data_IF_280303930842
#
_entry.id   IF_280303930842
#
_cell.length_a   1.000
_cell.length_b   1.000
_cell.length_c   1.000
_cell.angle_alpha   90.00
_cell.angle_beta   90.00
_cell.angle_gamma   90.00
#
_symmetry.space_group_name_H-M   'P 1'
#
loop_
_entity.id
_entity.type
_entity.pdbx_description
1 polymer ?
#
# COMPACT_ATOMS: atom_id res chain seq x y z
N UNK A 1 -3.45 -20.35 2.74
CA UNK A 1 -2.78 -19.14 3.71
C UNK A 1 -1.41 -19.59 3.76
N UNK A 2 -0.91 -20.38 3.81
CA UNK A 2 0.72 -21.18 3.64
C UNK A 2 1.24 -20.92 2.90
N UNK A 3 0.43 -21.52 1.71
CA UNK A 3 1.25 -21.60 0.12
C UNK A 3 1.50 -20.56 -0.43
N UNK A 4 0.65 -19.52 -0.18
CA UNK A 4 1.07 -17.78 -0.81
C UNK A 4 1.97 -17.18 0.05
N UNK A 5 2.06 -17.23 1.75
CA UNK A 5 3.17 -16.94 2.09
C UNK A 5 4.29 -17.56 1.80
N UNK A 6 4.37 -18.78 1.78
CA UNK A 6 5.82 -19.53 1.06
C UNK A 6 5.77 -18.76 -0.07
N UNK A 7 5.33 -18.79 -1.32
CA UNK A 7 5.20 -18.00 -2.47
C UNK A 7 5.80 -16.68 -2.21
N UNK A 8 5.35 -15.98 -1.38
CA UNK A 8 5.78 -14.37 -1.22
C UNK A 8 7.55 -14.70 -0.78
N UNK A 9 7.47 -15.35 -0.19
CA UNK A 9 8.50 -15.49 0.96
C UNK A 9 10.13 -16.03 -0.49
N UNK A 10 9.54 -16.73 -1.39
CA UNK A 10 10.23 -17.37 -2.38
C UNK A 10 10.61 -16.21 -3.12
N UNK A 11 9.54 -15.43 -3.79
CA UNK A 11 9.91 -14.63 -4.41
C UNK A 11 10.19 -13.30 -4.21
N UNK A 12 10.24 -13.01 -2.91
CA UNK A 12 11.27 -12.16 -2.15
C UNK A 12 13.04 -12.71 -2.17
N UNK A 13 13.35 -13.84 -2.53
CA UNK A 13 15.14 -13.94 -3.02
C UNK A 13 14.95 -14.16 -4.38
N UNK A 14 13.42 -14.79 -5.43
CA UNK A 14 13.85 -14.35 -6.46
C UNK A 14 14.47 -13.40 -6.89
N UNK A 15 13.54 -12.43 -6.46
CA UNK A 15 13.65 -10.96 -7.09
C UNK A 15 15.37 -10.40 -6.57
N UNK A 16 15.94 -11.01 -6.05
CA UNK A 16 17.15 -10.47 -5.76
C UNK A 16 18.51 -11.40 -7.05
N UNK A 17 17.63 -12.62 -7.34
CA UNK A 17 18.19 -13.63 -8.44
C UNK A 17 17.83 -13.46 -9.64
N UNK A 18 17.53 -14.46 -10.23
CA UNK A 18 16.82 -14.01 -11.96
C UNK A 18 15.79 -13.86 -12.11
N UNK A 19 14.50 -13.50 -11.70
CA UNK A 19 13.65 -13.19 -11.49
C UNK A 19 12.72 -13.60 -12.14
N UNK A 20 12.90 -14.76 -12.09
CA UNK A 20 12.65 -16.42 -13.70
C UNK A 20 11.13 -16.95 -12.38
N UNK A 21 11.21 -16.92 -11.50
CA UNK A 21 9.69 -17.41 -10.76
C UNK A 21 8.59 -16.29 -11.13
N UNK A 22 8.99 -14.99 -10.51
CA UNK A 22 8.03 -14.13 -10.84
C UNK A 22 7.62 -13.94 -12.43
N UNK A 23 8.49 -14.36 -13.00
CA UNK A 23 8.20 -14.36 -14.65
C UNK A 23 7.23 -15.53 -15.05
N UNK A 24 7.47 -16.45 -14.64
CA UNK A 24 6.92 -17.48 -14.33
C UNK A 24 5.48 -17.40 -14.03
N UNK A 25 5.32 -16.86 -12.95
CA UNK A 25 4.07 -16.61 -11.91
C UNK A 25 3.23 -15.59 -12.44
N UNK A 26 3.49 -14.69 -13.31
CA UNK A 26 2.92 -13.96 -14.37
C UNK A 26 2.48 -14.72 -15.43
N UNK A 27 3.36 -15.17 -16.38
CA UNK A 27 3.28 -16.09 -17.46
C UNK A 27 1.96 -16.93 -17.22
N UNK A 28 1.58 -17.89 -16.66
CA UNK A 28 1.06 -18.91 -16.27
C UNK A 28 -0.51 -17.85 -15.53
N UNK A 29 -0.42 -16.95 -15.39
CA UNK A 29 -1.98 -16.00 -15.20
C UNK A 29 -1.67 -16.13 -13.87
N UNK A 30 -1.28 -16.03 -12.99
CA UNK A 30 -1.81 -16.81 -11.06
C UNK A 30 -1.85 -15.42 -10.95
N UNK A 31 -0.88 -14.08 -11.86
CA UNK A 31 -1.16 -12.60 -10.92
C UNK A 31 -3.27 -12.44 -10.70
N UNK A 32 -3.48 -12.20 -12.50
CA UNK A 32 -4.65 -12.29 -12.63
C UNK A 32 -6.03 -12.94 -11.49
N UNK A 33 -5.61 -14.25 -11.39
CA UNK A 33 -6.87 -15.69 -10.57
C UNK A 33 -6.46 -15.04 -9.27
N UNK A 34 -4.87 -14.20 -8.91
CA UNK A 34 -5.03 -14.09 -7.05
C UNK A 34 -5.72 -12.64 -7.17
N UNK A 35 -5.71 -11.80 -8.04
CA UNK A 35 -6.18 -10.31 -7.86
C UNK A 35 -7.89 -10.49 -8.02
N UNK A 36 -8.22 -11.33 -8.82
CA UNK A 36 -9.74 -12.11 -8.79
C UNK A 36 -10.37 -12.12 -7.71
N UNK A 37 -9.83 -13.34 -6.72
CA UNK A 37 -10.20 -13.48 -5.35
C UNK A 37 -9.97 -12.50 -4.33
N UNK A 38 -9.50 -11.52 -4.58
CA UNK A 38 -9.68 -10.24 -3.52
C UNK A 38 -11.10 -8.87 -3.94
N UNK A 39 -10.83 -9.24 -5.26
CA UNK A 39 -12.07 -7.68 -5.89
C UNK A 39 -13.33 -8.12 -5.30
N UNK A 40 -13.91 -8.79 -4.84
CA UNK A 40 -15.63 -8.85 -3.65
C UNK A 40 -15.44 -8.61 -2.75
N UNK A 41 -14.38 -8.77 -2.08
CA UNK A 41 -14.56 -9.11 -0.52
C UNK A 41 -14.89 -7.91 0.21
N UNK A 42 -15.60 -7.94 0.86
CA UNK A 42 -16.47 -7.62 1.92
C UNK A 42 -16.72 -7.99 3.46
N UNK A 43 -16.71 -7.12 4.32
CA UNK A 43 -16.69 -7.39 5.86
C UNK A 43 -18.29 -8.00 5.26
N UNK A 44 -18.54 -9.44 6.38
CA UNK A 44 -19.92 -9.83 6.72
C UNK A 44 -20.31 -9.55 7.98
N UNK A 45 -19.97 -9.10 8.62
CA UNK A 45 -19.97 -8.88 10.19
C UNK A 45 -19.72 -10.06 10.85
N UNK A 46 -19.68 -11.12 10.52
CA UNK A 46 -19.16 -12.48 11.37
C UNK A 46 -17.68 -12.34 11.22
N UNK A 47 -17.40 -12.43 12.86
CA UNK A 47 -15.89 -11.86 13.21
C UNK A 47 -15.01 -12.72 12.87
N UNK A 48 -15.33 -14.31 12.71
CA UNK A 48 -14.06 -15.26 12.20
C UNK A 48 -14.52 -15.15 10.64
N UNK A 49 -15.31 -14.98 10.04
CA UNK A 49 -14.66 -15.01 8.65
C UNK A 49 -14.18 -13.15 8.06
N UNK A 50 -14.33 -12.66 8.72
CA UNK A 50 -13.69 -11.07 8.25
C UNK A 50 -12.29 -11.37 8.74
N UNK A 51 -12.12 -11.95 9.53
CA UNK A 51 -10.41 -12.17 10.37
C UNK A 51 -9.90 -13.24 9.09
N UNK A 52 -11.06 -13.78 8.74
CA UNK A 52 -9.77 -14.97 7.72
C UNK A 52 -9.64 -14.15 6.25
N UNK A 53 -10.83 -13.45 6.11
CA UNK A 53 -10.68 -12.68 4.48
C UNK A 53 -9.95 -11.53 4.93
N UNK A 54 -9.82 -10.60 5.69
CA UNK A 54 -9.13 -9.74 5.86
C UNK A 54 -6.97 -9.94 6.15
N UNK A 55 -7.02 -11.46 6.81
CA UNK A 55 -5.74 -12.46 6.69
C UNK A 55 -5.46 -12.44 5.42
N UNK A 56 -6.21 -13.20 3.90
CA UNK A 56 -6.04 -13.60 3.03
C UNK A 56 -5.65 -12.17 2.08
N UNK A 57 -6.50 -10.77 2.51
CA UNK A 57 -6.16 -9.99 1.85
C UNK A 57 -4.99 -9.55 1.93
N UNK A 58 -4.23 -9.23 3.46
CA UNK A 58 -2.94 -8.99 3.62
C UNK A 58 -2.11 -9.60 2.79
N UNK A 59 -1.92 -11.23 2.99
CA UNK A 59 -1.23 -11.39 2.34
C UNK A 59 -0.84 -11.95 1.43
N UNK A 60 -2.08 -11.12 0.45
CA UNK A 60 -1.86 -10.83 -1.26
C UNK A 60 -1.31 -9.28 -1.34
N UNK A 61 -1.77 -8.66 -0.54
CA UNK A 61 -0.71 -7.51 -0.51
C UNK A 61 0.61 -7.48 -0.32
N UNK A 62 1.18 -8.45 0.52
CA UNK A 62 2.35 -8.38 1.03
C UNK A 62 3.05 -9.08 -0.58
N UNK A 63 2.49 -10.05 -1.08
CA UNK A 63 2.99 -10.52 -2.43
C UNK A 63 3.22 -9.55 -3.58
N UNK A 64 1.69 -8.55 -3.57
CA UNK A 64 1.58 -7.37 -4.61
C UNK A 64 2.83 -6.51 -4.59
N UNK A 65 3.46 -6.33 -2.99
CA UNK A 65 4.61 -5.29 -2.46
C UNK A 65 5.66 -6.08 -3.34
N UNK A 66 5.62 -7.31 -2.88
CA UNK A 66 7.03 -8.24 -3.21
C UNK A 66 7.24 -7.96 -4.92
N UNK A 67 5.87 -8.32 -5.97
CA UNK A 67 6.10 -8.26 -7.24
C UNK A 67 6.26 -6.91 -7.85
N UNK A 68 5.55 -5.43 -6.96
CA UNK A 68 5.94 -4.28 -7.36
C UNK A 68 7.34 -3.56 -7.13
N UNK A 69 8.06 -4.16 -6.48
CA UNK A 69 9.59 -3.96 -6.18
C UNK A 69 10.24 -4.42 -7.88
N UNK A 70 9.78 -5.47 -8.49
CA UNK A 70 10.46 -5.85 -9.66
C UNK A 70 10.13 -6.11 -10.79
N UNK A 71 11.42 -5.62 -11.63
CA UNK A 71 10.30 -4.93 -12.88
C UNK A 71 9.27 -5.25 -13.65
N UNK A 72 9.64 -7.04 -13.50
CA UNK A 72 8.64 -7.69 -14.47
C UNK A 72 7.07 -7.85 -13.06
N UNK A 73 7.53 -7.79 -12.13
CA UNK A 73 5.91 -7.77 -11.47
C UNK A 73 5.20 -6.32 -10.99
N UNK A 74 5.91 -5.02 -11.69
CA UNK A 74 5.56 -3.71 -11.81
C UNK A 74 4.69 -3.72 -13.17
N UNK A 75 5.54 -4.30 -14.29
CA UNK A 75 4.67 -4.32 -15.35
C UNK A 75 3.42 -5.45 -15.55
N UNK A 76 3.48 -6.46 -14.65
CA UNK A 76 1.84 -7.41 -14.24
C UNK A 76 1.54 -6.95 -13.74
N UNK A 77 1.24 -6.00 -12.65
CA UNK A 77 0.75 -5.55 -11.63
C UNK A 77 -0.28 -4.11 -13.00
N UNK A 78 0.54 -3.74 -13.58
CA UNK A 78 0.00 -2.63 -14.12
C UNK A 78 -1.22 -3.08 -15.48
N UNK A 79 -0.62 -3.89 -15.99
CA UNK A 79 -1.30 -4.86 -17.39
C UNK A 79 -2.35 -5.36 -16.68
N UNK A 80 -2.71 -5.78 -15.18
CA UNK A 80 -4.24 -6.54 -15.24
C UNK A 80 -4.90 -5.20 -14.34
N UNK A 81 -4.38 -4.28 -14.11
CA UNK A 81 -5.33 -3.23 -13.88
C UNK A 81 -5.42 -3.34 -12.15
N UNK A 82 -4.18 -3.78 -11.29
CA UNK A 82 -4.27 -4.18 -9.83
C UNK A 82 -4.95 -3.20 -9.33
N UNK A 83 -4.16 -1.83 -9.34
CA UNK A 83 -4.42 -0.56 -8.52
C UNK A 83 -6.07 -0.63 -8.51
N UNK A 84 -6.14 -0.38 -10.18
CA UNK A 84 -7.79 0.17 -10.11
C UNK A 84 -8.87 -1.15 -9.68
N UNK A 85 -8.55 -2.67 -9.80
CA UNK A 85 -9.68 -3.42 -9.21
C UNK A 85 -9.44 -3.51 -7.82
N UNK A 86 -8.41 -2.64 -7.03
CA UNK A 86 -8.14 -2.95 -5.73
C UNK A 86 -8.37 -1.43 -4.99
N UNK A 87 -9.07 -0.46 -5.89
CA UNK A 87 -9.56 0.81 -5.15
C UNK A 87 -11.15 0.41 -5.59
N UNK A 88 -11.94 -0.04 -6.34
CA UNK A 88 -13.08 -0.84 -6.34
C UNK A 88 -13.50 -1.59 -5.37
N UNK A 89 -12.71 -2.07 -4.54
CA UNK A 89 -12.95 -3.36 -3.47
C UNK A 89 -14.19 -2.69 -3.05
N UNK A 90 -15.66 -3.53 -2.23
CA UNK A 90 -16.30 -3.31 -1.54
C UNK A 90 -15.83 -2.92 -0.08
N UNK A 91 -15.13 -3.42 0.24
CA UNK A 91 -14.22 -3.06 1.65
C UNK A 91 -14.33 -1.55 1.99
N UNK A 92 -13.60 -0.66 1.20
CA UNK A 92 -13.59 0.80 1.27
C UNK A 92 -14.96 0.84 1.67
N UNK A 93 -16.19 1.00 1.44
CA UNK A 93 -17.47 1.83 1.87
C UNK A 93 -18.09 1.48 3.14
N UNK A 94 -17.62 0.27 3.99
CA UNK A 94 -17.96 0.32 5.52
C UNK A 94 -16.60 -0.08 6.65
N UNK A 95 -15.94 0.80 6.48
CA UNK A 95 -14.62 0.85 7.11
C UNK A 95 -15.28 0.36 9.22
N UNK A 96 -14.45 -1.15 9.78
CA UNK A 96 -15.25 -1.49 11.10
C UNK A 96 -15.24 -0.31 11.93
N UNK A 97 -16.42 0.25 12.57
CA UNK A 97 -16.59 1.44 13.40
C UNK A 97 -15.67 1.28 14.47
N UNK A 98 -15.07 -0.40 14.83
CA UNK A 98 -14.34 -0.25 16.12
C UNK A 98 -13.11 0.84 16.09
N UNK A 99 -12.68 0.83 14.69
CA UNK A 99 -11.43 1.39 14.22
C UNK A 99 -11.43 3.12 15.10
N UNK A 100 -12.67 3.87 14.64
CA UNK A 100 -12.55 4.76 14.90
C UNK A 100 -12.92 5.21 16.64
N UNK A 101 -13.02 4.22 17.43
CA UNK A 101 -13.13 4.46 18.67
C UNK A 101 -11.80 3.79 19.64
N UNK A 102 -10.65 3.31 18.58
CA UNK A 102 -9.58 3.01 19.28
C UNK A 102 -8.60 4.17 19.69
N UNK A 103 -8.12 4.32 20.56
CA UNK A 103 -7.07 5.02 21.26
C UNK A 103 -5.84 5.11 20.48
N UNK A 104 -5.77 3.40 19.94
CA UNK A 104 -4.01 2.88 18.99
C UNK A 104 -4.13 1.99 19.02
N UNK A 105 -3.24 1.42 17.68
CA UNK A 105 -3.55 0.62 17.04
C UNK A 105 -2.64 -0.60 17.52
N UNK A 106 -2.61 -1.69 17.96
CA UNK A 106 -1.69 -2.98 18.32
C UNK A 106 -2.38 -3.81 16.87
N UNK A 107 -1.18 -3.47 15.82
CA UNK A 107 -1.04 -4.01 14.85
C UNK A 107 -0.91 -5.82 14.96
N UNK A 108 -0.15 -6.19 15.96
CA UNK A 108 -0.16 -7.35 16.48
C UNK A 108 -1.26 -7.94 16.55
N UNK A 109 -2.14 -7.68 17.12
CA UNK A 109 -3.78 -8.15 17.71
C UNK A 109 -4.34 -8.89 16.70
N UNK A 110 -4.79 -9.70 17.04
CA UNK A 110 -5.77 -10.38 15.39
C UNK A 110 -7.02 -10.38 15.57
N UNK A 111 -7.15 -8.99 15.36
CA UNK A 111 -8.74 -8.07 15.57
C UNK A 111 -9.09 -7.97 13.98
N UNK A 112 -10.24 -7.46 13.71
CA UNK A 112 -10.84 -6.93 12.70
C UNK A 112 -10.35 -5.61 12.49
N UNK A 113 -10.69 -5.08 13.40
CA UNK A 113 -9.85 -3.18 13.54
C UNK A 113 -8.40 -3.38 12.89
N UNK A 114 -7.78 -4.24 14.04
CA UNK A 114 -6.52 -4.34 13.62
C UNK A 114 -5.93 -4.94 12.16
N UNK A 115 -6.29 -5.89 11.65
CA UNK A 115 -6.31 -6.31 10.35
C UNK A 115 -6.67 -6.02 9.13
N UNK A 116 -7.95 -4.92 9.50
CA UNK A 116 -8.18 -3.83 8.72
C UNK A 116 -7.50 -2.49 8.68
N UNK A 117 -6.41 -2.23 9.77
CA UNK A 117 -5.20 -1.50 9.43
C UNK A 117 -4.22 -2.04 8.85
N UNK A 118 -3.64 -3.10 9.05
CA UNK A 118 -2.85 -3.99 8.34
C UNK A 118 -3.41 -3.84 6.94
N UNK A 119 -4.52 -3.64 6.42
CA UNK A 119 -4.62 -3.91 5.04
C UNK A 119 -4.35 -2.71 4.62
N UNK A 120 -5.32 -1.45 5.22
CA UNK A 120 -4.71 0.12 4.96
C UNK A 120 -3.50 0.10 4.60
N UNK A 121 -2.37 -0.26 5.76
CA UNK A 121 -0.62 -0.15 5.71
C UNK A 121 -0.32 -0.54 4.50
N UNK A 122 -0.48 -1.87 4.27
CA UNK A 122 0.04 -2.64 3.80
C UNK A 122 -0.45 -2.00 1.49
N UNK A 123 -2.03 -1.72 1.37
CA UNK A 123 -2.11 -0.43 0.43
C UNK A 123 -1.39 0.65 0.39
N UNK A 124 -0.76 1.14 0.96
CA UNK A 124 0.24 2.24 1.28
C UNK A 124 1.25 1.77 0.88
N UNK A 125 2.10 0.50 1.29
CA UNK A 125 3.28 0.37 1.13
C UNK A 125 3.15 -0.44 -0.43
N UNK A 126 2.24 -1.02 -0.80
CA UNK A 126 1.92 -1.43 -2.28
C UNK A 126 2.37 0.08 -3.02
N UNK A 127 1.99 1.06 -2.86
CA UNK A 127 1.86 2.27 -3.52
C UNK A 127 3.25 2.58 -3.16
N UNK A 128 3.64 3.12 -2.42
CA UNK A 128 5.50 2.88 -2.34
C UNK A 128 6.47 1.80 -2.62
N UNK A 129 5.82 0.59 -2.98
CA UNK A 129 6.74 -0.37 -3.83
C UNK A 129 6.49 0.40 -5.13
N UNK A 130 5.42 1.14 -5.57
CA UNK A 130 5.33 0.59 -7.47
C UNK A 130 5.77 2.14 -7.21
N UNK A 131 5.76 3.33 -6.37
CA UNK A 131 6.14 4.57 -6.66
C UNK A 131 7.85 4.39 -7.53
N UNK A 132 8.60 3.50 -6.23
CA UNK A 132 9.60 3.00 -6.44
C UNK A 132 10.34 2.36 -7.60
N UNK A 133 9.32 2.38 -8.67
CA UNK A 133 9.71 1.74 -9.85
C UNK A 133 10.20 3.38 -11.06
N UNK A 134 10.84 3.43 -12.00
CA UNK A 134 11.68 4.82 -12.76
C UNK A 134 10.13 5.13 -13.24
N UNK A 135 9.48 4.33 -13.80
CA UNK A 135 7.83 4.31 -14.57
C UNK A 135 7.05 4.84 -13.97
N UNK A 136 6.74 4.93 -12.17
CA UNK A 136 6.18 5.30 -11.18
C UNK A 136 4.99 6.61 -11.72
N UNK A 137 5.55 7.46 -12.83
CA UNK A 137 4.63 8.47 -13.11
C UNK A 137 3.55 7.82 -14.31
N UNK A 138 3.84 6.60 -14.75
CA UNK A 138 2.59 6.13 -15.55
C UNK A 138 0.97 5.38 -14.57
N UNK A 139 1.37 5.37 -13.26
CA UNK A 139 0.29 5.53 -12.50
C UNK A 139 0.16 6.19 -11.26
N UNK A 140 0.57 7.14 -11.47
CA UNK A 140 0.68 8.04 -10.40
C UNK A 140 -1.29 8.44 -10.03
N UNK A 141 -2.06 9.05 -11.01
CA UNK A 141 -3.45 8.77 -10.78
C UNK A 141 -3.87 7.95 -9.86
N UNK A 142 -3.79 6.63 -10.55
CA UNK A 142 -4.37 5.41 -9.77
C UNK A 142 -3.89 4.97 -8.90
N UNK A 143 -2.53 5.35 -7.86
CA UNK A 143 -2.05 5.58 -6.70
C UNK A 143 -2.65 6.32 -5.68
N UNK A 144 -3.26 7.85 -6.45
CA UNK A 144 -3.50 8.74 -5.40
C UNK A 144 -5.18 8.48 -5.37
N UNK A 145 -5.81 7.95 -6.24
CA UNK A 145 -7.16 6.94 -6.42
C UNK A 145 -7.52 5.92 -5.48
N UNK A 146 -6.37 5.40 -5.68
CA UNK A 146 -6.44 3.91 -4.62
C UNK A 146 -5.96 4.46 -2.63
N UNK A 147 -5.03 5.51 -2.55
CA UNK A 147 -5.11 6.49 -1.56
C UNK A 147 -6.65 6.61 -0.87
N UNK A 148 -7.13 7.61 -1.86
CA UNK A 148 -8.16 7.91 -1.71
C UNK A 148 -9.55 7.45 -1.13
N UNK A 149 -9.41 6.10 -1.52
CA UNK A 149 -10.50 5.27 -0.74
C UNK A 149 -10.13 4.60 0.85
N UNK A 150 -9.30 5.27 1.27
CA UNK A 150 -8.44 5.07 2.77
C UNK A 150 -9.19 6.69 3.53
N UNK A 151 -9.69 7.71 2.44
CA UNK A 151 -9.58 9.19 3.03
C UNK A 151 -10.19 9.32 4.36
N UNK A 152 -11.26 8.46 5.19
CA UNK A 152 -11.83 8.28 6.29
C UNK A 152 -10.74 7.60 7.58
N UNK A 153 -10.52 6.35 7.07
CA UNK A 153 -9.26 6.44 8.30
C UNK A 153 -8.17 7.21 8.45
N UNK A 154 -7.52 7.61 7.18
CA UNK A 154 -6.84 8.74 7.36
C UNK A 154 -7.29 10.03 7.72
N UNK A 155 -7.82 10.89 7.53
CA UNK A 155 -8.91 11.76 7.86
C UNK A 155 -8.76 11.64 9.51
N UNK A 156 -9.20 10.23 10.02
CA UNK A 156 -9.59 10.14 11.10
C UNK A 156 -8.39 9.91 12.17
N UNK A 157 -6.80 9.31 11.81
CA UNK A 157 -5.70 9.07 11.99
C UNK A 157 -5.36 10.97 12.19
N UNK A 158 -5.01 11.52 11.16
CA UNK A 158 -4.72 12.73 11.16
C UNK A 158 -5.20 13.79 12.38
N UNK A 159 -6.59 13.73 12.62
CA UNK A 159 -6.93 14.71 14.07
C UNK A 159 -6.95 13.45 15.64
N UNK A 160 -6.44 12.35 15.40
CA UNK A 160 -6.23 12.02 16.42
C UNK A 160 -4.92 11.29 17.28
N UNK A 161 -3.97 11.09 16.33
CA UNK A 161 -2.27 10.87 16.42
C UNK A 161 -1.68 11.57 14.90
N UNK A 162 -1.52 12.56 14.77
CA UNK A 162 -0.99 13.67 13.75
C UNK A 162 0.62 13.32 13.81
N UNK A 163 1.21 12.78 14.77
CA UNK A 163 2.45 12.25 14.57
C UNK A 163 2.99 10.98 14.09
N UNK A 164 2.00 9.80 13.66
CA UNK A 164 1.68 8.52 13.86
C UNK A 164 3.07 8.69 12.90
N UNK A 165 3.73 7.71 12.48
CA UNK A 165 5.28 7.30 12.02
C UNK A 165 4.60 6.86 10.00
N UNK A 166 3.24 6.16 10.39
CA UNK A 166 2.73 5.27 9.50
C UNK A 166 2.00 6.69 8.45
N UNK A 167 1.78 7.72 8.98
CA UNK A 167 0.69 8.99 8.50
C UNK A 167 2.23 9.98 7.42
N UNK A 168 3.00 9.79 8.16
CA UNK A 168 4.12 10.21 8.01
C UNK A 168 4.74 9.57 6.33
N UNK A 169 4.67 8.24 6.12
CA UNK A 169 5.36 7.86 5.16
C UNK A 169 3.81 8.23 4.05
N UNK A 170 2.67 8.04 4.48
CA UNK A 170 1.64 8.82 3.08
C UNK A 170 2.00 10.07 3.13
N UNK A 171 2.86 11.22 3.99
CA UNK A 171 2.45 12.35 2.94
C UNK A 171 3.85 12.74 2.67
N UNK A 172 4.42 11.74 3.07
CA UNK A 172 6.33 11.71 1.94
C UNK A 172 5.26 10.92 0.83
N UNK A 173 5.14 9.79 0.08
CA UNK A 173 4.03 9.33 -1.18
C UNK A 173 3.46 10.64 -1.75
N UNK A 174 2.47 10.97 -1.20
CA UNK A 174 1.90 12.44 -1.86
C UNK A 174 2.21 13.50 -2.14
N UNK A 175 3.76 13.74 -1.27
CA UNK A 175 4.16 14.97 -2.05
C UNK A 175 5.33 14.74 -2.46
N UNK A 176 6.33 13.64 -2.97
CA UNK A 176 6.54 13.26 -3.61
C UNK A 176 5.92 13.02 -4.96
N UNK A 177 4.50 12.68 -5.78
CA UNK A 177 4.15 12.67 -6.21
C UNK A 177 3.75 13.94 -6.56
N UNK A 178 2.89 14.91 -5.84
CA UNK A 178 2.81 16.11 -6.01
C UNK A 178 3.81 17.15 -6.47
N UNK A 179 5.25 16.90 -6.25
CA UNK A 179 6.75 17.29 -6.54
C UNK A 179 7.05 17.23 -8.74
N UNK A 180 6.91 15.81 -8.30
CA UNK A 180 7.61 15.08 -9.16
C UNK A 180 6.09 15.08 -10.42
N UNK A 181 5.16 14.89 -11.20
CA UNK A 181 4.08 14.45 -11.98
C UNK A 181 3.40 16.11 -11.07
N UNK A 182 3.73 17.28 -12.07
CA UNK A 182 2.95 18.32 -12.03
C UNK A 182 1.42 18.21 -12.62
N UNK A 183 0.53 17.21 -13.41
CA UNK A 183 -0.59 16.69 -13.87
C UNK A 183 -1.35 16.32 -12.55
N UNK A 184 -0.94 15.94 -11.33
CA UNK A 184 -1.78 15.30 -10.25
C UNK A 184 -1.94 16.33 -9.14
N UNK A 185 -1.19 17.68 -9.38
CA UNK A 185 -1.11 18.74 -8.34
C UNK A 185 -2.82 19.27 -8.08
N UNK A 186 -3.43 19.54 -9.39
CA UNK A 186 -4.87 19.91 -9.00
C UNK A 186 -5.67 18.57 -8.55
N UNK A 187 -5.61 17.20 -8.55
CA UNK A 187 -6.09 16.06 -8.06
C UNK A 187 -6.01 16.14 -6.33
N UNK A 188 -4.35 16.53 -6.23
CA UNK A 188 -3.78 16.66 -4.86
C UNK A 188 -4.66 17.53 -3.94
N UNK A 189 -4.98 18.30 -4.61
CA UNK A 189 -5.05 20.21 -3.99
C UNK A 189 -6.76 19.97 -3.19
N UNK A 190 -7.89 19.47 -4.30
CA UNK A 190 -9.33 19.65 -4.41
C UNK A 190 -9.46 18.38 -3.48
N UNK A 191 -8.62 17.44 -3.05
CA UNK A 191 -9.45 16.67 -2.15
C UNK A 191 -8.30 16.64 -1.21
N UNK A 192 -9.42 16.91 0.01
CA UNK A 192 -9.32 17.16 1.70
C UNK A 192 -8.06 16.51 2.05
N UNK A 193 -8.15 15.10 1.68
CA UNK A 193 -7.43 14.25 2.57
C UNK A 193 -6.27 14.21 1.97
N UNK A 194 -5.62 14.19 0.99
CA UNK A 194 -4.59 14.03 0.22
C UNK A 194 -3.43 15.57 -0.04
N UNK A 195 -4.62 16.43 0.41
CA UNK A 195 -4.30 17.96 0.36
C UNK A 195 -3.42 17.91 2.45
N UNK A 196 -4.26 17.02 3.34
CA UNK A 196 -3.66 17.59 4.65
C UNK A 196 -2.52 16.53 4.15
N UNK A 197 -2.74 15.39 3.86
CA UNK A 197 -1.34 14.35 3.92
C UNK A 197 -0.24 14.73 3.27
N UNK A 198 -0.25 16.00 2.59
CA UNK A 198 1.03 16.65 1.45
C UNK A 198 1.68 17.56 2.48
N UNK A 199 0.89 18.03 3.30
CA UNK A 199 1.14 19.06 4.20
C UNK A 199 2.11 18.83 5.61
N UNK A 200 1.67 17.10 5.47
CA UNK A 200 2.35 16.91 6.83
C UNK A 200 3.61 16.55 6.97
N UNK A 201 4.12 16.66 5.45
CA UNK A 201 5.83 16.12 5.01
C UNK A 201 6.25 17.47 5.14
N UNK A 202 6.04 18.47 5.57
CA UNK A 202 6.71 19.76 6.02
C UNK A 202 7.33 20.66 4.53
N UNK A 203 7.01 21.64 4.39
CA UNK A 203 7.36 22.48 3.23
C UNK A 203 9.02 22.01 3.13
N UNK A 204 8.85 21.61 1.47
CA UNK A 204 10.00 20.88 0.98
C UNK A 204 10.96 21.62 0.99
N UNK A 205 12.17 21.80 1.28
CA UNK A 205 13.35 22.11 0.68
C UNK A 205 14.35 22.19 -0.27
N UNK A 206 14.60 22.70 -1.02
CA UNK A 206 15.16 22.14 -2.70
C UNK A 206 16.31 20.68 -2.22
N UNK A 207 17.13 20.86 -0.93
CA UNK A 207 17.97 20.07 -0.67
C UNK A 207 16.79 18.42 0.10
N UNK A 208 15.50 18.48 0.27
CA UNK A 208 14.79 17.34 0.33
C UNK A 208 14.34 16.89 -0.60
N UNK A 209 14.14 17.48 -1.78
CA UNK A 209 13.83 16.39 -3.12
C UNK A 209 15.01 15.84 -3.68
N UNK A 210 15.89 16.04 -3.40
CA UNK A 210 17.07 14.17 -3.70
C UNK A 210 17.03 13.77 -2.63
N UNK A 211 17.12 13.88 -1.10
CA UNK A 211 16.89 12.81 -0.78
C UNK A 211 15.28 11.72 -0.31
N UNK A 212 14.18 12.60 -1.30
CA UNK A 212 13.56 11.84 -1.70
C UNK A 212 12.76 11.30 -2.78
N UNK A 213 13.85 11.54 -3.71
CA UNK A 213 14.25 10.71 -5.34
C UNK A 213 15.24 9.42 -4.54
N UNK A 214 15.92 10.00 -3.88
CA UNK A 214 17.22 8.78 -3.52
C UNK A 214 16.22 7.79 -2.46
N UNK A 215 15.39 7.81 -1.75
CA UNK A 215 15.00 7.37 -1.02
C UNK A 215 13.64 6.24 -1.34
N UNK A 216 12.89 6.69 -2.30
CA UNK A 216 12.06 5.38 -3.39
C UNK A 216 13.19 5.01 -4.35
N UNK A 217 14.33 5.62 -4.92
CA UNK A 217 15.10 4.72 -5.52
C UNK A 217 15.56 3.56 -4.66
N UNK A 218 16.17 3.37 -3.56
CA UNK A 218 16.42 2.92 -2.64
C UNK A 218 15.07 2.22 -1.81
N UNK A 219 14.37 1.72 -2.13
CA UNK A 219 13.33 1.69 -1.40
C UNK A 219 13.51 0.74 0.01
N UNK A 220 14.37 -0.08 0.12
CA UNK A 220 14.61 -0.29 1.44
C UNK A 220 15.25 0.48 2.55
N UNK A 221 15.43 1.38 2.25
CA UNK A 221 15.32 2.67 3.44
C UNK A 221 13.91 3.39 4.00
N UNK A 222 12.79 2.91 3.36
CA UNK A 222 11.82 3.11 3.17
C UNK A 222 10.68 1.80 4.27
N UNK A 223 11.40 0.66 3.92
CA UNK A 223 11.18 -0.73 4.80
C UNK A 223 12.00 -0.61 5.86
N UNK A 224 13.17 -0.16 6.39
CA UNK A 224 14.00 -0.59 7.23
C UNK A 224 13.88 0.07 8.07
N UNK A 225 12.69 0.95 8.89
CA UNK A 225 12.59 1.01 9.97
C UNK A 225 11.62 -0.61 10.98
N UNK A 226 12.20 -1.79 10.41
CA UNK A 226 11.98 -2.90 11.09
C UNK A 226 12.82 -3.51 11.90
N UNK A 227 14.00 -2.51 12.44
CA UNK A 227 15.06 -2.76 13.18
C UNK A 227 14.46 -2.56 14.69
N UNK A 228 13.22 -3.14 15.04
CA UNK A 228 13.30 -3.59 16.17
C UNK A 228 12.35 -4.58 16.73
N UNK A 229 11.90 -5.74 15.68
CA UNK A 229 11.20 -6.79 15.88
C UNK A 229 12.62 -7.85 16.04
N UNK A 230 13.83 -8.00 15.92
CA UNK A 230 14.61 -9.25 16.50
C UNK A 230 14.71 -9.09 18.07
N UNK A 231 13.61 -9.17 19.28
CA UNK A 231 14.00 -10.19 20.05
C UNK A 231 12.50 -10.62 21.40
#
# INVERSE_FOLDING_TARGET
FVALFCLTQILREDALGSQSLALEFLRIGMLRYVLESVADINLSGSETNDILSLEHCNVILTLFIRLGLTSCGWNGLQDVNALQVLANIPLWSDPPKDLFLAPSFDLKTRSVPALYMNYVTNIVYLCIALCSNSHWKRISFQVLGLLSCSADVLNHLIRTNRQNSFLKKCGILVAHIYHFDAPTRSFIEKSSCLNALRKLSGKMSSSSSAHLKAAFNTPRHLFNNTSSIIN
#
